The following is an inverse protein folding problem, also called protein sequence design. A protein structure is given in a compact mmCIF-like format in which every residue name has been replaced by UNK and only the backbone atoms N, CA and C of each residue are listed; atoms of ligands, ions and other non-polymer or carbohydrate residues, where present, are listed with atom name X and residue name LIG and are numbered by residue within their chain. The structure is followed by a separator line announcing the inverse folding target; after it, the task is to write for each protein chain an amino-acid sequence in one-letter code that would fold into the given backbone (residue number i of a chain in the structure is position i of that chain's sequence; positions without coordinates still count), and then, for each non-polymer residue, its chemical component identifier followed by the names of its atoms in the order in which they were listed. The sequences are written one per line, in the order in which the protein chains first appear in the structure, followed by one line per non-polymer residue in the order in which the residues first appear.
data_IF_771779571928
#
_entry.id   IF_771779571928
#
_cell.length_a   1.000
_cell.length_b   1.000
_cell.length_c   1.000
_cell.angle_alpha   90.00
_cell.angle_beta   90.00
_cell.angle_gamma   90.00
#
_symmetry.space_group_name_H-M   'P 1'
#
loop_
_entity.id
_entity.type
_entity.pdbx_description
1 polymer ?
#
# COMPACT_ATOMS: atom_id res chain seq x y z
N UNK A 1 -13.52 -31.91 1.35
CA UNK A 1 -13.99 -31.12 1.06
C UNK A 1 -13.60 -29.36 1.29
N UNK A 2 -12.70 -29.17 1.85
CA UNK A 2 -12.12 -27.97 1.62
C UNK A 2 -10.37 -27.90 1.83
N UNK A 3 -10.46 -28.74 0.90
CA UNK A 3 -8.85 -29.43 0.42
C UNK A 3 -7.43 -28.16 0.47
N UNK A 4 -8.19 -26.99 -0.46
CA UNK A 4 -7.16 -26.13 -0.81
C UNK A 4 -7.20 -24.70 0.03
N UNK A 5 -7.73 -24.43 1.38
CA UNK A 5 -7.32 -23.14 2.34
C UNK A 5 -6.18 -23.55 3.28
N UNK A 6 -5.31 -22.75 3.38
CA UNK A 6 -4.04 -23.06 4.32
C UNK A 6 -4.34 -23.52 5.59
N UNK A 7 -4.06 -24.57 6.30
CA UNK A 7 -4.35 -25.17 7.37
C UNK A 7 -4.79 -24.45 8.84
N UNK A 8 -3.83 -23.11 8.33
CA UNK A 8 -3.57 -21.73 9.06
C UNK A 8 -4.73 -20.59 9.51
N UNK A 9 -5.27 -20.82 8.23
CA UNK A 9 -5.93 -19.95 7.82
C UNK A 9 -7.05 -19.12 8.98
N UNK A 10 -6.93 -17.71 9.24
CA UNK A 10 -7.99 -17.51 10.30
C UNK A 10 -9.05 -17.38 10.10
N UNK A 11 -9.49 -17.92 8.96
CA UNK A 11 -11.13 -18.38 8.61
C UNK A 11 -11.62 -19.50 9.09
N UNK A 12 -10.36 -20.34 9.20
CA UNK A 12 -10.87 -21.72 10.32
C UNK A 12 -11.59 -21.41 11.79
N UNK A 13 -10.71 -20.12 12.40
CA UNK A 13 -10.61 -20.25 13.84
C UNK A 13 -11.79 -19.26 14.41
N UNK A 14 -11.75 -17.79 13.56
CA UNK A 14 -12.55 -16.87 13.46
C UNK A 14 -13.82 -16.50 13.08
N UNK A 15 -15.07 -16.24 13.28
CA UNK A 15 -16.58 -16.21 12.78
C UNK A 15 -16.95 -14.74 12.86
N UNK A 16 -17.95 -14.19 11.68
CA UNK A 16 -18.69 -13.36 12.00
C UNK A 16 -17.62 -12.09 12.17
N UNK A 17 -18.05 -10.95 13.01
CA UNK A 17 -17.59 -9.84 13.77
C UNK A 17 -16.05 -10.11 13.65
N UNK A 18 -15.69 -11.27 14.64
CA UNK A 18 -14.26 -11.30 15.26
C UNK A 18 -13.29 -11.22 13.78
N UNK A 19 -13.88 -12.10 12.21
CA UNK A 19 -13.05 -12.30 11.29
C UNK A 19 -13.12 -10.70 10.69
N UNK A 20 -14.23 -10.10 10.85
CA UNK A 20 -14.27 -8.88 10.22
C UNK A 20 -13.48 -7.60 10.81
N UNK A 21 -13.40 -7.26 12.03
CA UNK A 21 -12.25 -6.97 13.06
C UNK A 21 -10.86 -7.20 12.50
N UNK A 22 -10.75 -8.72 12.80
CA UNK A 22 -9.31 -8.66 12.00
C UNK A 22 -8.76 -8.43 11.00
N UNK A 23 -9.78 -8.49 9.79
CA UNK A 23 -9.48 -8.17 8.58
C UNK A 23 -9.29 -6.40 8.44
N UNK A 24 -10.26 -5.85 9.07
CA UNK A 24 -9.97 -4.23 8.70
C UNK A 24 -9.10 -4.02 9.92
N UNK A 25 -8.46 -4.72 10.70
CA UNK A 25 -7.01 -4.34 11.77
C UNK A 25 -5.71 -4.50 10.70
N UNK A 26 -5.78 -5.36 10.44
CA UNK A 26 -4.78 -5.45 9.35
C UNK A 26 -4.86 -4.49 7.83
N UNK A 27 -5.47 -4.38 7.31
CA UNK A 27 -5.99 -3.09 6.31
C UNK A 27 -5.62 -1.89 7.11
N UNK A 28 -6.19 -1.02 8.52
CA UNK A 28 -5.66 -0.47 8.77
C UNK A 28 -4.10 -0.21 9.30
N UNK A 29 -3.24 -1.43 10.02
CA UNK A 29 -2.29 -1.51 9.93
C UNK A 29 -1.52 -1.27 8.53
N UNK A 30 -1.85 -1.86 7.37
CA UNK A 30 -0.95 -1.31 5.92
C UNK A 30 -1.30 0.36 5.95
N UNK A 31 -2.65 0.74 5.71
CA UNK A 31 -3.23 2.30 5.90
C UNK A 31 -1.79 3.20 6.69
N UNK A 32 -1.85 2.56 7.67
CA UNK A 32 -0.82 3.30 9.31
C UNK A 32 0.75 2.99 8.49
N UNK A 33 1.28 1.84 7.73
CA UNK A 33 1.96 2.45 7.03
C UNK A 33 2.34 3.18 5.88
N UNK A 34 1.27 2.91 4.99
CA UNK A 34 1.39 4.13 4.29
C UNK A 34 1.86 5.60 5.02
N UNK A 35 1.00 6.05 5.78
CA UNK A 35 1.54 7.21 6.53
C UNK A 35 2.67 7.65 6.87
N UNK A 36 3.04 6.33 7.54
CA UNK A 36 4.60 6.28 8.29
C UNK A 36 5.61 7.04 7.14
N UNK A 37 5.61 5.70 5.80
CA UNK A 37 6.73 6.43 5.16
C UNK A 37 6.61 7.58 4.59
N UNK A 38 5.21 7.84 4.56
CA UNK A 38 5.45 9.53 4.25
C UNK A 38 5.49 10.66 5.28
N UNK A 39 5.19 10.71 5.96
CA UNK A 39 6.08 11.01 7.49
C UNK A 39 6.89 11.14 7.68
N UNK A 40 7.94 9.85 7.42
CA UNK A 40 9.02 9.98 8.15
C UNK A 40 10.30 10.36 6.66
N UNK A 41 9.81 10.08 5.33
CA UNK A 41 10.45 10.89 4.23
C UNK A 41 10.60 12.18 4.98
N UNK A 42 9.31 13.15 5.26
CA UNK A 42 9.01 14.64 5.65
C UNK A 42 10.38 14.97 6.91
N UNK A 43 10.98 13.66 7.57
CA UNK A 43 11.72 13.71 8.41
C UNK A 43 13.26 13.64 7.92
N UNK A 44 13.70 12.67 7.70
CA UNK A 44 14.46 12.27 6.42
C UNK A 44 15.13 13.81 5.93
N UNK A 45 14.16 14.57 4.93
CA UNK A 45 14.42 15.15 3.85
C UNK A 45 15.11 16.52 4.77
N UNK A 46 14.49 16.73 5.82
CA UNK A 46 14.96 17.87 6.88
C UNK A 46 16.01 17.75 7.58
N UNK A 47 17.00 16.44 7.31
CA UNK A 47 17.71 16.35 8.63
C UNK A 47 19.13 16.88 7.47
N UNK A 48 20.10 17.06 8.49
CA UNK A 48 21.39 18.34 8.30
C UNK A 48 22.48 16.91 7.56
N UNK A 49 22.47 15.72 8.27
CA UNK A 49 23.29 15.10 7.77
C UNK A 49 22.56 13.79 6.35
N UNK A 50 21.69 14.33 6.28
CA UNK A 50 20.96 13.25 5.50
C UNK A 50 21.21 14.67 3.63
N UNK A 51 21.18 15.82 4.05
CA UNK A 51 21.38 17.01 3.36
C UNK A 51 23.03 16.92 2.83
N UNK A 52 23.86 17.10 3.58
CA UNK A 52 25.52 16.71 3.78
C UNK A 52 25.72 15.41 2.65
N UNK A 53 25.04 14.34 3.45
CA UNK A 53 25.30 12.98 2.77
C UNK A 53 24.91 13.28 0.76
N UNK A 54 23.93 13.40 0.82
CA UNK A 54 23.05 13.36 -0.98
C UNK A 54 23.61 14.95 -1.54
N UNK A 55 24.95 15.69 -0.79
CA UNK A 55 24.94 16.66 -1.47
C UNK A 55 24.17 18.00 -1.76
N UNK A 56 23.09 17.94 -0.94
CA UNK A 56 21.74 18.95 -1.63
C UNK A 56 21.76 20.20 -0.62
N UNK A 57 22.87 20.23 0.58
CA UNK A 57 22.99 21.24 1.48
C UNK A 57 23.69 20.79 2.54
N UNK A 58 23.71 21.47 3.45
CA UNK A 58 24.73 21.36 4.74
C UNK A 58 24.29 21.90 6.29
N UNK A 59 24.47 21.35 6.93
CA UNK A 59 24.52 22.13 8.28
C UNK A 59 25.07 22.96 8.48
N UNK A 60 24.46 24.48 8.74
CA UNK A 60 24.94 25.80 9.08
C UNK A 60 24.99 25.64 10.43
N UNK A 61 26.02 26.80 10.94
CA UNK A 61 25.87 26.91 13.00
C UNK A 61 25.40 28.62 12.53
N UNK A 62 24.40 28.98 12.84
CA UNK A 62 23.74 29.88 12.95
C UNK A 62 23.17 30.54 14.18
N UNK A 63 23.51 31.69 14.38
CA UNK A 63 22.97 32.08 16.03
C UNK A 63 22.96 31.08 17.49
N UNK A 64 24.40 30.33 18.03
CA UNK A 64 24.25 29.51 18.70
C UNK A 64 23.68 27.70 18.19
N UNK A 65 23.13 28.09 17.45
CA UNK A 65 22.13 26.65 17.07
C UNK A 65 23.30 25.61 16.22
N UNK A 66 23.12 24.63 16.88
CA UNK A 66 24.34 23.67 15.84
C UNK A 66 23.38 22.95 14.52
N UNK A 67 23.93 22.69 13.23
CA UNK A 67 23.15 21.97 12.69
C UNK A 67 21.78 22.50 12.42
N UNK A 68 21.63 23.73 11.45
CA UNK A 68 20.57 24.00 11.01
C UNK A 68 20.75 23.47 9.40
N UNK A 69 19.69 22.52 9.40
CA UNK A 69 19.51 22.27 7.76
C UNK A 69 19.68 23.56 6.65
N UNK A 70 20.66 23.62 5.74
CA UNK A 70 20.52 25.01 4.49
C UNK A 70 20.08 24.15 3.22
N UNK A 71 19.80 23.63 2.40
CA UNK A 71 19.22 23.46 1.07
C UNK A 71 19.87 24.21 0.13
N UNK A 72 20.92 24.11 -0.27
CA UNK A 72 21.98 24.66 -1.61
C UNK A 72 21.27 24.33 -2.48
N UNK A 73 20.72 23.41 -3.07
CA UNK A 73 20.09 23.14 -4.16
C UNK A 73 18.59 21.94 -4.23
N UNK A 74 17.59 23.26 -3.79
CA UNK A 74 16.15 22.36 -4.01
C UNK A 74 15.48 22.00 -5.38
N UNK A 75 16.68 22.18 -6.39
CA UNK A 75 16.03 21.71 -7.71
C UNK A 75 16.85 20.26 -7.56
N UNK A 76 17.61 19.94 -6.71
CA UNK A 76 18.43 18.29 -6.84
C UNK A 76 17.24 18.00 -5.62
N UNK A 77 16.66 17.84 -4.78
CA UNK A 77 15.24 17.76 -3.43
C UNK A 77 14.27 17.66 -3.97
N UNK A 78 13.71 18.59 -4.81
CA UNK A 78 12.62 18.33 -5.55
C UNK A 78 12.80 17.58 -6.82
N UNK A 79 13.67 17.19 -7.49
CA UNK A 79 14.05 16.31 -8.26
C UNK A 79 13.61 14.65 -7.67
N UNK A 80 14.32 14.33 -7.08
CA UNK A 80 14.55 13.22 -5.83
C UNK A 80 13.39 12.68 -5.53
N UNK A 81 12.36 14.28 -4.86
CA UNK A 81 11.59 13.95 -4.57
C UNK A 81 9.99 13.40 -5.67
N UNK A 82 10.32 14.52 -6.87
CA UNK A 82 9.32 13.74 -8.06
C UNK A 82 9.86 12.68 -8.34
N UNK A 83 10.89 12.32 -8.60
CA UNK A 83 10.87 10.47 -9.11
C UNK A 83 10.31 9.30 -8.17
N UNK A 84 10.13 9.86 -6.71
CA UNK A 84 9.44 8.82 -5.94
C UNK A 84 7.99 9.05 -6.42
N UNK A 85 7.77 10.56 -6.32
CA UNK A 85 5.91 10.27 -6.91
C UNK A 85 5.45 9.70 -8.34
N UNK A 86 6.61 9.69 -9.16
CA UNK A 86 6.29 9.24 -10.53
C UNK A 86 6.37 7.58 -10.40
N UNK A 87 7.43 6.90 -9.55
CA UNK A 87 7.80 5.75 -8.93
C UNK A 87 6.04 5.63 -8.70
N UNK A 88 5.74 5.90 -7.91
CA UNK A 88 4.52 5.82 -6.82
C UNK A 88 3.52 5.39 -8.41
N UNK A 89 2.94 6.19 -9.02
CA UNK A 89 2.05 6.62 -10.46
C UNK A 89 2.32 5.17 -11.14
N UNK A 90 3.51 4.98 -11.51
CA UNK A 90 3.57 3.65 -12.68
C UNK A 90 3.63 2.23 -11.72
N UNK A 91 3.91 2.20 -10.08
CA UNK A 91 3.70 1.37 -9.37
C UNK A 91 2.12 1.40 -9.20
N UNK A 92 1.16 2.48 -8.57
CA UNK A 92 0.15 2.22 -8.87
C UNK A 92 -0.58 1.67 -9.84
N UNK A 93 -0.42 1.89 -11.31
CA UNK A 93 -0.75 1.17 -12.61
C UNK A 93 -0.46 -0.25 -12.90
N UNK A 94 1.05 -0.31 -12.59
CA UNK A 94 1.07 -2.01 -12.53
C UNK A 94 0.82 -2.84 -11.56
N UNK A 95 0.49 -2.33 -9.82
CA UNK A 95 -0.33 -2.69 -8.59
C UNK A 95 -1.82 -3.24 -9.00
N UNK A 96 -2.43 -2.18 -9.77
CA UNK A 96 -3.90 -2.42 -9.92
C UNK A 96 -4.19 -3.81 -11.40
N UNK A 97 -2.64 -3.83 -12.16
CA UNK A 97 -2.71 -5.03 -13.17
C UNK A 97 -2.17 -6.62 -12.42
N UNK A 98 -1.33 -6.05 -11.59
CA UNK A 98 -0.90 -7.44 -10.85
C UNK A 98 -2.21 -7.83 -9.73
N UNK A 99 -2.96 -6.77 -9.05
CA UNK A 99 -4.03 -7.26 -7.98
C UNK A 99 -4.80 -7.54 -8.66
N UNK A 100 -4.99 -7.77 -9.79
CA UNK A 100 -6.41 -7.90 -10.47
C UNK A 100 -5.77 -9.93 -10.70
N UNK A 101 -4.67 -10.25 -11.48
CA UNK A 101 -4.45 -11.55 -11.55
C UNK A 101 -4.05 -12.31 -10.70
N UNK A 102 -3.16 -11.58 -9.22
CA UNK A 102 -2.61 -12.33 -8.13
C UNK A 102 -3.66 -12.87 -7.51
N UNK A 103 -4.56 -11.24 -6.72
CA UNK A 103 -4.77 -11.38 -5.58
C UNK A 103 -4.78 -10.16 -4.80
N UNK A 104 -5.77 -9.96 -3.97
CA UNK A 104 -5.47 -8.34 -3.02
C UNK A 104 -4.62 -9.05 -2.49
N UNK A 105 -4.60 -9.94 -1.53
CA UNK A 105 -3.32 -10.41 -0.39
C UNK A 105 -2.04 -10.07 -0.81
N UNK A 106 -1.93 -11.28 -1.98
CA UNK A 106 -1.16 -11.82 -2.94
C UNK A 106 -0.15 -10.71 -3.36
N UNK A 107 -1.00 -9.47 -3.32
CA UNK A 107 -0.16 -8.39 -4.24
C UNK A 107 0.25 -7.35 -3.40
N UNK A 108 -0.01 -7.19 -2.33
CA UNK A 108 0.18 -6.87 -1.04
C UNK A 108 1.90 -7.25 -0.45
N UNK A 109 1.97 -8.88 -0.82
CA UNK A 109 2.66 -9.29 0.07
C UNK A 109 3.82 -9.22 -1.20
N UNK A 110 3.88 -9.25 -2.64
CA UNK A 110 4.50 -8.83 -3.78
C UNK A 110 5.20 -7.17 -3.25
N UNK A 111 4.27 -6.37 -2.94
CA UNK A 111 4.80 -5.25 -2.71
C UNK A 111 5.31 -5.07 -1.54
N UNK A 112 5.14 -5.72 -0.65
CA UNK A 112 5.66 -5.65 0.61
C UNK A 112 7.55 -6.61 0.11
N UNK A 113 7.65 -7.63 -0.67
CA UNK A 113 9.19 -8.28 -0.30
C UNK A 113 9.56 -6.66 -1.87
N UNK A 114 8.88 -5.80 -2.57
CA UNK A 114 9.49 -4.98 -3.41
C UNK A 114 10.02 -3.89 -2.58
N UNK A 115 8.94 -3.50 -1.31
CA UNK A 115 9.45 -2.51 -0.86
C UNK A 115 10.35 -2.57 0.24
N UNK A 116 11.04 -4.19 1.05
CA UNK A 116 11.83 -4.64 1.88
C UNK A 116 13.39 -4.19 0.43
N UNK A 117 13.15 -4.41 -0.31
CA UNK A 117 14.48 -4.74 -1.63
C UNK A 117 14.10 -3.18 -1.36
N UNK A 118 13.68 -2.19 -1.79
CA UNK A 118 14.19 -0.62 -1.70
C UNK A 118 14.59 0.07 -0.81
N UNK A 119 14.21 -0.44 0.43
CA UNK A 119 14.50 -0.25 1.92
C UNK A 119 15.88 -0.64 1.97
N UNK A 120 15.99 -2.30 2.01
CA UNK A 120 17.44 -2.38 2.36
C UNK A 120 18.39 -2.04 1.38
N UNK A 121 17.91 -1.12 0.05
CA UNK A 121 19.15 -0.45 -1.14
C UNK A 121 19.18 0.73 -0.66
N UNK A 122 18.31 1.56 0.18
CA UNK A 122 18.31 2.68 0.93
C UNK A 122 19.19 2.68 2.42
N UNK A 123 19.23 1.47 2.81
CA UNK A 123 19.75 1.53 3.79
C UNK A 123 21.31 0.85 3.47
N UNK A 124 21.52 0.55 2.43
CA UNK A 124 22.76 0.19 1.83
C UNK A 124 23.61 1.26 1.21
N UNK A 125 23.20 2.13 0.92
CA UNK A 125 24.00 3.53 0.58
C UNK A 125 25.23 3.51 1.63
N UNK A 126 26.08 3.07 1.48
CA UNK A 126 27.71 3.39 2.01
C UNK A 126 28.21 4.29 1.94
N UNK A 127 28.03 5.79 1.73
CA UNK A 127 29.64 6.26 1.89
C UNK A 127 30.80 5.80 2.87
N UNK A 128 31.79 6.21 2.99
CA UNK A 128 32.78 5.49 3.77
C UNK A 128 32.76 5.98 5.14
N UNK A 129 32.15 6.72 5.61
CA UNK A 129 32.17 8.20 6.92
C UNK A 129 31.75 6.53 7.81
N UNK A 130 31.08 5.72 7.80
CA UNK A 130 30.96 4.47 8.89
C UNK A 130 31.90 4.21 10.21
N UNK A 131 32.78 4.48 9.70
CA UNK A 131 33.89 4.30 11.16
C UNK A 131 33.54 4.87 11.96
N UNK A 132 33.23 6.43 11.90
CA UNK A 132 33.95 7.26 12.75
C UNK A 132 32.93 7.64 13.30
N UNK A 133 32.04 8.35 12.67
CA UNK A 133 30.39 8.74 12.69
C UNK A 133 28.84 7.90 12.97
N UNK A 134 29.58 7.20 14.03
CA UNK A 134 28.44 6.16 14.18
C UNK A 134 27.59 7.04 15.52
N UNK A 135 27.27 7.93 15.54
CA UNK A 135 26.60 8.74 16.38
C UNK A 135 24.94 9.57 15.23
N UNK A 136 25.55 10.50 14.68
CA UNK A 136 24.75 11.18 13.97
C UNK A 136 24.03 10.61 12.43
N UNK A 137 24.65 9.29 12.36
CA UNK A 137 24.34 8.82 10.76
C UNK A 137 22.85 7.55 11.40
N UNK A 138 22.75 7.35 12.59
CA UNK A 138 22.12 6.73 13.13
C UNK A 138 20.34 7.65 12.95
N UNK A 139 20.44 8.79 13.35
CA UNK A 139 19.38 9.73 13.24
C UNK A 139 17.91 9.54 12.27
N UNK A 140 18.87 9.65 11.13
CA UNK A 140 17.61 9.50 9.90
C UNK A 140 17.81 8.04 9.25
N UNK A 141 18.63 6.78 9.41
CA UNK A 141 18.65 5.23 9.69
C UNK A 141 17.80 5.12 10.07
N UNK A 142 17.81 4.92 11.26
CA UNK A 142 17.33 4.49 12.28
C UNK A 142 15.68 4.14 12.22
N UNK A 143 14.88 5.12 11.39
CA UNK A 143 13.29 5.66 11.19
C UNK A 143 13.32 4.55 9.84
N UNK A 144 14.15 4.54 9.04
CA UNK A 144 14.09 3.47 7.88
C UNK A 144 14.47 2.06 8.18
N UNK A 145 15.17 1.82 9.26
CA UNK A 145 15.11 0.29 9.59
C UNK A 145 13.93 -0.22 10.07
N UNK A 146 13.24 0.70 11.16
CA UNK A 146 11.97 0.37 11.63
C UNK A 146 10.62 -0.13 10.46
N UNK A 147 10.82 0.62 10.01
CA UNK A 147 10.10 0.48 8.82
C UNK A 147 10.19 -1.21 8.08
N UNK A 148 11.24 -1.61 8.06
CA UNK A 148 11.21 -3.02 7.67
C UNK A 148 11.07 -3.72 8.44
N UNK A 149 11.03 -3.53 9.64
CA UNK A 149 10.39 -4.69 10.61
C UNK A 149 8.84 -4.59 10.48
N UNK A 150 8.50 -3.70 10.40
CA UNK A 150 6.93 -3.56 10.16
C UNK A 150 6.10 -4.19 8.69
N UNK A 151 7.02 -4.29 7.43
CA UNK A 151 6.71 -4.67 6.37
C UNK A 151 7.50 -6.28 6.41
N UNK A 152 8.29 -6.92 7.29
CA UNK A 152 8.15 -8.49 7.81
C UNK A 152 6.78 -9.08 8.77
N UNK A 153 6.79 -8.14 9.29
CA UNK A 153 5.47 -8.21 10.44
C UNK A 153 4.04 -8.09 9.19
N UNK A 154 3.60 -7.30 8.87
CA UNK A 154 2.97 -7.28 7.18
C UNK A 154 2.92 -8.33 6.35
N UNK A 155 4.27 -8.44 5.47
CA UNK A 155 4.02 -10.26 5.11
C UNK A 155 4.11 -11.18 5.36
N UNK A 156 4.12 -11.87 6.90
CA UNK A 156 3.82 -12.91 7.46
C UNK A 156 2.21 -12.85 8.54
N UNK A 157 1.39 -11.79 8.53
CA UNK A 157 0.04 -11.75 8.72
C UNK A 157 -0.92 -12.01 7.36
N UNK A 158 0.16 -11.49 6.17
CA UNK A 158 -0.49 -12.09 4.98
C UNK A 158 -0.49 -13.41 4.79
N UNK A 159 -0.05 -14.17 4.93
CA UNK A 159 -0.40 -15.51 4.77
C UNK A 159 -1.25 -16.50 5.72
N UNK A 160 -1.88 -15.68 7.08
CA UNK A 160 -2.76 -16.46 7.94
C UNK A 160 -4.13 -15.20 7.29
N UNK A 161 -3.89 -14.49 6.56
CA UNK A 161 -5.89 -14.13 6.60
C UNK A 161 -6.42 -15.08 5.01
N UNK A 162 -7.77 -14.97 4.76
CA UNK A 162 -8.05 -15.16 3.83
C UNK A 162 -8.31 -14.02 2.18
N UNK A 163 -8.22 -14.32 1.07
CA UNK A 163 -8.03 -14.03 -0.55
C UNK A 163 -9.87 -13.38 -0.13
N UNK A 164 -10.32 -12.19 -1.16
CA UNK A 164 -11.16 -11.38 -0.69
C UNK A 164 -12.15 -12.79 -1.93
N UNK A 165 -13.33 -12.27 -0.93
CA UNK A 165 -14.15 -13.81 -1.88
C UNK A 165 -14.68 -13.65 -3.23
N UNK A 166 -14.46 -12.13 -3.73
CA UNK A 166 -14.65 -11.82 -5.17
C UNK A 166 -14.31 -12.43 -6.07
N UNK A 167 -12.54 -11.82 -5.65
CA UNK A 167 -11.49 -12.31 -5.91
C UNK A 167 -11.66 -13.73 -6.65
N UNK A 168 -11.96 -14.77 -5.15
CA UNK A 168 -12.02 -16.10 -5.75
C UNK A 168 -13.01 -16.46 -7.15
N UNK A 169 -14.32 -16.00 -6.62
CA UNK A 169 -15.45 -16.11 -7.87
C UNK A 169 -14.42 -15.67 -9.09
N UNK A 170 -14.23 -14.49 -9.20
CA UNK A 170 -13.08 -14.03 -10.53
C UNK A 170 -12.65 -15.26 -11.27
N UNK A 171 -11.62 -15.98 -10.19
CA UNK A 171 -10.61 -16.87 -10.70
C UNK A 171 -11.53 -18.16 -10.57
N UNK A 172 -12.49 -18.71 -10.64
CA UNK A 172 -13.70 -19.75 -10.44
C UNK A 172 -13.61 -21.15 -9.47
N UNK A 173 -12.74 -20.34 -8.07
CA UNK A 173 -12.77 -21.18 -7.41
C UNK A 173 -13.76 -20.69 -6.46
N UNK A 174 -15.50 -21.08 -6.71
CA UNK A 174 -16.47 -20.45 -5.84
C UNK A 174 -16.71 -21.19 -4.87
N UNK A 175 -16.09 -22.47 -4.31
CA UNK A 175 -16.40 -23.27 -3.14
C UNK A 175 -15.69 -22.57 -2.43
N UNK A 176 -13.90 -21.99 -2.67
CA UNK A 176 -13.96 -21.11 -1.33
C UNK A 176 -14.34 -20.10 -0.85
N UNK A 177 -14.66 -19.59 -2.02
CA UNK A 177 -15.85 -17.95 -1.82
C UNK A 177 -16.74 -18.19 -0.70
N UNK A 178 -17.81 -19.14 -1.27
CA UNK A 178 -19.08 -19.92 -0.90
C UNK A 178 -18.67 -20.12 0.80
N UNK A 179 -17.19 -20.61 1.12
CA UNK A 179 -16.85 -21.07 2.51
C UNK A 179 -16.23 -20.01 3.05
N UNK A 180 -15.91 -19.42 2.34
CA UNK A 180 -15.21 -17.66 3.16
C UNK A 180 -16.40 -16.68 3.35
N UNK A 181 -17.19 -16.37 2.65
CA UNK A 181 -18.65 -15.67 2.87
C UNK A 181 -20.04 -16.64 3.93
N UNK A 182 -19.63 -17.84 4.26
CA UNK A 182 -20.66 -18.42 5.30
C UNK A 182 -19.91 -18.06 6.54
N UNK A 183 -18.23 -17.97 7.18
CA UNK A 183 -17.68 -17.86 7.88
C UNK A 183 -18.19 -16.02 8.13
N UNK A 184 -17.95 -15.65 7.11
CA UNK A 184 -18.11 -14.15 7.28
C UNK A 184 -19.73 -14.10 7.47
N UNK A 185 -20.50 -13.94 7.55
CA UNK A 185 -22.06 -13.84 7.84
C UNK A 185 -22.12 -14.54 8.67
N UNK A 186 -21.92 -15.99 9.17
CA UNK A 186 -22.18 -16.88 10.09
C UNK A 186 -22.80 -18.31 9.69
N UNK A 187 -22.70 -19.13 10.81
CA UNK A 187 -22.88 -20.34 10.81
C UNK A 187 -24.67 -20.89 11.27
N UNK A 188 -25.36 -19.92 11.46
CA UNK A 188 -26.51 -19.91 11.46
C UNK A 188 -27.54 -20.36 10.25
N UNK A 189 -28.55 -20.97 10.34
CA UNK A 189 -29.57 -21.15 9.31
C UNK A 189 -29.94 -19.90 8.39
N UNK A 190 -30.49 -18.83 8.85
CA UNK A 190 -30.76 -17.80 8.65
C UNK A 190 -29.40 -17.15 7.59
N UNK A 191 -28.36 -17.00 8.57
CA UNK A 191 -27.29 -16.75 7.99
C UNK A 191 -26.71 -17.08 6.52
N UNK A 192 -26.69 -18.71 6.30
CA UNK A 192 -26.39 -19.26 5.71
C UNK A 192 -27.25 -18.52 4.32
N UNK A 193 -28.46 -18.45 3.78
CA UNK A 193 -29.13 -18.05 3.17
C UNK A 193 -28.96 -16.90 2.44
N UNK A 194 -28.10 -15.81 3.72
CA UNK A 194 -28.03 -14.54 3.18
C UNK A 194 -26.78 -14.42 2.74
N UNK A 195 -25.87 -15.57 3.11
CA UNK A 195 -24.44 -15.64 2.28
C UNK A 195 -24.52 -15.86 0.47
N UNK A 196 -25.12 -17.16 0.61
CA UNK A 196 -26.00 -17.81 -0.44
C UNK A 196 -26.38 -16.81 -1.26
N UNK A 197 -27.32 -15.82 -0.97
CA UNK A 197 -27.72 -14.83 -1.75
C UNK A 197 -26.58 -13.76 -2.39
N UNK A 198 -25.65 -13.41 -1.17
CA UNK A 198 -24.35 -12.47 -1.37
C UNK A 198 -23.10 -13.12 -2.43
N UNK A 199 -22.89 -14.31 -2.36
CA UNK A 199 -22.50 -14.98 -3.03
C UNK A 199 -23.18 -15.01 -4.41
N UNK A 200 -24.31 -15.66 -4.95
CA UNK A 200 -25.10 -15.28 -6.52
C UNK A 200 -24.68 -13.74 -7.14
N UNK A 201 -24.70 -12.90 -6.05
CA UNK A 201 -25.17 -11.68 -6.38
C UNK A 201 -23.62 -11.22 -6.98
N UNK A 202 -22.18 -11.49 -6.23
CA UNK A 202 -21.11 -11.95 -6.78
C UNK A 202 -21.33 -12.78 -7.98
N UNK A 203 -21.14 -13.39 -8.05
CA UNK A 203 -21.44 -14.28 -8.88
C UNK A 203 -22.40 -13.70 -10.50
N UNK A 204 -23.25 -13.21 -10.52
CA UNK A 204 -24.08 -12.36 -11.40
C UNK A 204 -22.92 -10.94 -12.03
N UNK A 205 -22.68 -10.41 -11.04
CA UNK A 205 -21.62 -9.30 -11.32
C UNK A 205 -20.27 -9.53 -11.99
N UNK A 206 -20.09 -11.37 -11.54
CA UNK A 206 -18.60 -11.48 -12.32
C UNK A 206 -18.88 -11.84 -13.77
N UNK A 207 -19.96 -12.28 -13.97
CA UNK A 207 -20.86 -12.78 -15.27
C UNK A 207 -21.01 -11.77 -16.31
N UNK A 208 -21.15 -10.22 -15.50
CA UNK A 208 -21.67 -9.34 -16.33
C UNK A 208 -19.93 -8.98 -16.86
N UNK A 209 -19.23 -8.63 -15.76
CA UNK A 209 -18.25 -8.14 -16.06
C UNK A 209 -17.34 -9.34 -17.07
N UNK A 210 -17.82 -10.84 -17.39
CA UNK A 210 -16.93 -11.85 -18.12
C UNK A 210 -17.73 -11.10 -19.51
N UNK A 211 -18.86 -11.05 -19.42
CA UNK A 211 -19.87 -10.98 -21.00
C UNK A 211 -19.70 -9.59 -21.34
N UNK A 212 -19.58 -8.38 -20.75
CA UNK A 212 -19.03 -7.41 -21.59
C UNK A 212 -17.53 -7.23 -21.40
N UNK A 213 -16.97 -7.49 -22.43
CA UNK A 213 -15.48 -7.17 -23.13
C UNK A 213 -15.19 -5.71 -23.34
N UNK A 214 -16.02 -4.91 -22.83
CA UNK A 214 -15.78 -3.38 -22.14
C UNK A 214 -14.36 -3.14 -22.46
N UNK A 215 -13.87 -2.43 -23.12
CA UNK A 215 -11.93 -1.98 -22.70
C UNK A 215 -11.93 -1.83 -21.31
N UNK A 216 -11.18 -2.88 -20.81
CA UNK A 216 -11.25 -2.69 -19.73
C UNK A 216 -9.36 -1.72 -19.42
N UNK A 217 -9.21 -0.89 -20.27
CA UNK A 217 -8.07 -0.38 -20.63
C UNK A 217 -8.02 0.94 -19.99
N UNK A 218 -7.06 0.85 -19.09
CA UNK A 218 -6.73 1.94 -18.23
C UNK A 218 -7.29 3.38 -18.43
N UNK A 219 -6.70 3.61 -19.70
CA UNK A 219 -7.35 4.61 -20.24
C UNK A 219 -9.30 5.40 -20.43
N UNK A 220 -9.78 4.15 -20.64
CA UNK A 220 -11.05 4.50 -20.80
C UNK A 220 -11.74 4.38 -19.23
N UNK A 221 -11.23 4.00 -17.75
CA UNK A 221 -11.17 3.95 -16.53
C UNK A 221 -11.03 5.83 -16.24
N UNK A 222 -9.58 6.28 -16.95
CA UNK A 222 -9.42 7.57 -16.36
C UNK A 222 -10.14 8.71 -17.65
N UNK A 223 -10.53 7.93 -18.51
CA UNK A 223 -11.33 9.24 -19.21
C UNK A 223 -12.72 9.11 -19.33
N UNK A 224 -13.02 8.36 -18.24
CA UNK A 224 -14.34 8.11 -17.85
C UNK A 224 -15.63 8.46 -19.23
N UNK A 225 -15.11 7.70 -20.41
CA UNK A 225 -15.79 8.00 -21.64
C UNK A 225 -16.31 6.44 -21.50
N UNK A 226 -17.41 6.41 -21.24
CA UNK A 226 -18.47 4.99 -21.54
C UNK A 226 -18.48 3.79 -20.74
N UNK A 227 -18.21 4.50 -19.24
CA UNK A 227 -19.06 4.28 -18.35
C UNK A 227 -20.43 4.04 -17.79
N UNK A 228 -21.20 3.23 -18.14
CA UNK A 228 -22.63 2.64 -18.40
C UNK A 228 -22.87 3.24 -16.58
N UNK A 229 -24.06 2.19 -15.86
CA UNK A 229 -24.39 2.45 -15.01
C UNK A 229 -23.64 2.28 -13.64
N UNK A 230 -22.76 1.75 -13.29
CA UNK A 230 -21.87 1.16 -12.73
C UNK A 230 -20.61 2.32 -12.06
N UNK A 231 -20.69 3.54 -12.94
CA UNK A 231 -20.05 4.85 -12.41
C UNK A 231 -18.55 4.35 -12.33
N UNK A 232 -17.72 3.57 -12.71
CA UNK A 232 -16.52 3.28 -12.55
C UNK A 232 -15.58 4.27 -12.77
N UNK A 233 -15.60 5.34 -13.71
CA UNK A 233 -14.73 6.33 -13.73
C UNK A 233 -14.74 7.08 -13.11
N UNK A 234 -16.23 7.89 -11.97
CA UNK A 234 -16.57 8.58 -11.25
C UNK A 234 -15.58 8.15 -9.60
N UNK A 235 -15.85 7.01 -9.92
CA UNK A 235 -15.33 6.35 -8.10
C UNK A 235 -13.36 6.98 -8.54
N UNK A 236 -12.68 5.92 -9.61
CA UNK A 236 -11.60 6.00 -9.81
C UNK A 236 -11.26 7.71 -9.90
N UNK A 237 -11.94 8.63 -10.73
CA UNK A 237 -11.68 9.78 -10.44
C UNK A 237 -11.60 10.22 -9.24
N UNK A 238 -12.60 10.02 -8.12
CA UNK A 238 -12.48 10.36 -6.78
C UNK A 238 -11.45 10.24 -6.05
N UNK A 239 -10.86 8.64 -6.25
CA UNK A 239 -9.58 8.52 -5.76
C UNK A 239 -8.52 8.98 -6.38
N UNK A 240 -8.26 9.28 -7.37
CA UNK A 240 -7.39 10.37 -8.05
C UNK A 240 -6.71 11.94 -7.23
N UNK A 241 -8.26 12.17 -7.10
CA UNK A 241 -8.43 13.87 -6.90
C UNK A 241 -8.43 13.65 -5.41
N UNK A 242 -8.76 12.52 -4.43
CA UNK A 242 -8.49 12.29 -3.07
C UNK A 242 -6.77 12.28 -2.64
N UNK A 243 -6.09 11.69 -3.49
CA UNK A 243 -4.65 11.36 -3.45
C UNK A 243 -3.98 12.38 -3.59
N UNK A 244 -4.35 13.22 -4.75
CA UNK A 244 -3.49 14.15 -5.32
C UNK A 244 -4.06 15.32 -3.59
N UNK A 245 -5.06 15.60 -3.08
CA UNK A 245 -5.80 16.15 -1.96
C UNK A 245 -4.48 15.82 -1.01
N UNK A 246 -4.57 14.81 -0.82
CA UNK A 246 -3.56 14.05 0.20
C UNK A 246 -2.07 14.73 -0.08
N UNK A 247 -1.72 14.66 -1.13
CA UNK A 247 -0.07 14.79 -0.78
C UNK A 247 0.25 16.63 -1.22
N UNK A 248 -1.25 17.05 -1.18
CA UNK A 248 -0.89 18.72 -0.91
C UNK A 248 -0.84 19.17 0.05
N UNK A 249 -0.91 18.29 1.63
CA UNK A 249 -1.15 18.60 2.63
C UNK A 249 0.10 18.06 3.25
N UNK A 250 1.29 17.06 2.55
CA UNK A 250 1.63 16.16 2.75
C UNK A 250 3.63 16.82 3.03
N UNK A 251 4.68 16.00 2.77
CA UNK A 251 5.68 16.33 2.79
C UNK A 251 6.24 17.24 1.49
N UNK A 252 5.47 17.13 -0.23
CA UNK A 252 5.44 17.74 -0.84
C UNK A 252 5.15 19.61 -0.52
N UNK A 253 4.32 19.88 -0.02
CA UNK A 253 3.83 21.56 0.22
C UNK A 253 4.66 22.06 1.26
N UNK A 254 5.85 20.80 2.22
CA UNK A 254 6.60 21.41 3.22
C UNK A 254 7.89 21.90 2.54
N UNK A 255 8.26 20.66 1.27
CA UNK A 255 9.83 20.96 0.71
C UNK A 255 9.80 22.44 -0.39
N UNK A 256 8.49 21.97 -1.41
CA UNK A 256 8.26 23.30 -2.22
C UNK A 256 8.17 24.79 -1.56
N UNK A 257 7.50 25.04 -0.29
CA UNK A 257 7.11 26.21 -0.23
C UNK A 257 8.11 26.83 1.00
N UNK A 258 9.76 26.05 0.82
CA UNK A 258 10.69 26.88 1.80
C UNK A 258 12.00 27.18 0.70
#
# INVERSE_FOLDING_TARGET
MADQIHRWNVAHKLEKRKLLVAINCVAALAIFFFGYDQGMMGGVNNSSDYLELMGIGYGANINGDTNVPVVTDSLLQGGIVSVYYLGTLVGALFGGWIGERIGRLKSIAVGSVWAIVGAALQCSAMNHQWIICGRSAIRWRFPIAFQIILLFLLLGLVWFFPESPRWLVKVGREEEARYILGRLRGTGPEDGDKAEAEFRDICNVAELERSQKYSTSYFSMITGRGSGNLHIGRRVQLVVWLQIMQEWVGIAGVTVCK
#
